data_IF_852676947266
#
_entry.id   IF_852676947266
#
_cell.length_a   1.000
_cell.length_b   1.000
_cell.length_c   1.000
_cell.angle_alpha   90.00
_cell.angle_beta   90.00
_cell.angle_gamma   90.00
#
_symmetry.space_group_name_H-M   'P 1'
#
loop_
_entity.id
_entity.type
_entity.pdbx_description
1 polymer ?
#
# COMPACT_ATOMS: atom_id res chain seq x y z
N UNK A 1 54.24 -30.76 -1.05
CA UNK A 1 53.68 -30.25 -2.88
C UNK A 1 51.91 -31.09 -2.70
N UNK A 2 50.58 -30.01 -2.12
CA UNK A 2 50.10 -30.55 -2.31
C UNK A 2 48.97 -30.02 -3.25
N UNK A 3 48.12 -30.61 -4.01
CA UNK A 3 47.46 -29.91 -5.23
C UNK A 3 45.79 -29.04 -4.44
N UNK A 4 46.36 -27.69 -4.98
CA UNK A 4 44.75 -27.28 -5.03
C UNK A 4 43.26 -27.48 -6.23
N UNK A 5 42.34 -28.14 -4.63
CA UNK A 5 41.40 -28.15 -5.51
C UNK A 5 40.37 -27.39 -5.48
N UNK A 6 40.12 -26.89 -6.72
CA UNK A 6 39.20 -25.47 -7.00
C UNK A 6 37.68 -26.10 -7.43
N UNK A 7 37.07 -26.85 -6.08
CA UNK A 7 35.51 -26.88 -6.41
C UNK A 7 34.71 -25.54 -6.78
N UNK A 8 34.15 -25.09 -7.95
CA UNK A 8 33.03 -24.04 -8.62
C UNK A 8 32.07 -24.32 -8.18
N UNK A 9 31.82 -24.06 -6.96
CA UNK A 9 30.59 -24.43 -5.95
C UNK A 9 29.49 -22.76 -6.47
N UNK A 10 28.96 -22.89 -7.53
CA UNK A 10 28.06 -21.92 -7.88
C UNK A 10 26.62 -22.13 -7.25
N UNK A 11 26.87 -21.89 -5.87
CA UNK A 11 25.55 -22.19 -4.49
C UNK A 11 25.09 -19.95 -5.13
N UNK A 12 23.96 -20.08 -5.49
CA UNK A 12 23.50 -18.85 -5.33
C UNK A 12 22.80 -18.35 -4.02
N UNK A 13 23.68 -17.19 -4.07
CA UNK A 13 22.65 -16.17 -2.98
C UNK A 13 20.92 -16.46 -3.41
N UNK A 14 20.27 -17.55 -2.83
CA UNK A 14 18.84 -17.24 -2.99
C UNK A 14 18.73 -16.15 -1.91
N UNK A 15 18.52 -14.78 -2.26
CA UNK A 15 17.98 -13.74 -1.80
C UNK A 15 16.17 -13.99 -1.45
N UNK A 16 15.63 -14.82 -0.83
CA UNK A 16 13.83 -14.89 -0.54
C UNK A 16 13.80 -13.23 -0.15
N UNK A 17 12.88 -12.83 -1.12
CA UNK A 17 12.03 -11.55 -1.09
C UNK A 17 10.57 -11.83 -1.54
N UNK A 18 9.67 -11.57 -0.87
CA UNK A 18 9.30 -10.51 0.04
C UNK A 18 8.46 -11.46 0.91
N UNK A 19 7.99 -10.83 2.10
CA UNK A 19 7.44 -11.48 3.01
C UNK A 19 6.26 -10.46 2.59
N UNK A 20 4.72 -11.07 2.58
CA UNK A 20 3.72 -10.27 2.06
C UNK A 20 3.55 -9.70 3.93
N UNK A 21 2.65 -8.04 2.93
CA UNK A 21 2.68 -7.27 4.23
C UNK A 21 1.35 -7.91 4.74
N UNK A 22 1.10 -7.65 6.25
CA UNK A 22 -0.32 -8.14 7.20
C UNK A 22 -1.24 -6.93 6.75
N UNK A 23 -2.99 -7.72 6.39
CA UNK A 23 -3.68 -6.60 5.99
C UNK A 23 -3.67 -5.36 7.25
N UNK A 24 -3.35 -5.41 8.38
CA UNK A 24 -2.87 -4.18 9.30
C UNK A 24 -2.29 -3.32 8.69
N UNK A 25 -0.80 -3.99 8.25
CA UNK A 25 0.04 -3.07 7.66
C UNK A 25 -0.10 -2.36 6.40
N UNK A 26 -1.03 -2.83 5.49
CA UNK A 26 -1.43 -2.76 4.50
C UNK A 26 -2.50 -1.58 4.69
N UNK A 27 -3.61 -1.31 5.57
CA UNK A 27 -4.68 -0.91 5.98
C UNK A 27 -3.70 0.57 6.44
N UNK A 28 -2.62 0.28 7.11
CA UNK A 28 -2.07 1.58 8.09
C UNK A 28 -1.41 2.12 6.69
N UNK A 29 -0.65 1.53 5.83
CA UNK A 29 -0.30 2.52 4.33
C UNK A 29 -1.18 3.08 3.93
N UNK A 30 -2.43 2.88 3.38
CA UNK A 30 -3.56 2.93 2.81
C UNK A 30 -4.12 4.38 3.50
N UNK A 31 -4.28 4.08 4.96
CA UNK A 31 -4.68 5.39 5.65
C UNK A 31 -3.78 6.59 5.38
N UNK A 32 -2.42 6.02 5.85
CA UNK A 32 -1.40 7.10 5.72
C UNK A 32 -0.95 8.06 4.50
N UNK A 33 -1.04 7.25 3.49
CA UNK A 33 -1.39 7.42 1.83
C UNK A 33 -2.41 8.57 1.94
N UNK A 34 -3.49 8.82 1.82
CA UNK A 34 -4.42 9.03 1.39
C UNK A 34 -4.72 10.62 2.48
N UNK A 35 -4.19 10.35 3.65
CA UNK A 35 -4.62 11.57 4.29
C UNK A 35 -3.29 12.63 4.29
N UNK A 36 -1.84 11.96 4.00
CA UNK A 36 -0.70 12.49 3.14
C UNK A 36 -0.91 13.60 2.33
N UNK A 37 -2.17 12.88 1.37
CA UNK A 37 -2.21 13.38 -0.10
C UNK A 37 -3.59 14.46 0.53
N UNK A 38 -4.78 13.60 1.12
CA UNK A 38 -5.36 14.93 1.33
C UNK A 38 -5.07 16.12 2.04
N UNK A 39 -3.89 16.39 3.14
CA UNK A 39 -3.53 17.19 3.60
C UNK A 39 -2.54 18.33 2.48
N UNK A 40 -1.99 17.19 1.47
CA UNK A 40 -1.36 18.56 0.62
C UNK A 40 -2.26 18.96 -0.40
N UNK A 41 -2.94 18.44 -0.44
CA UNK A 41 -5.02 19.39 -1.36
C UNK A 41 -5.27 20.50 -0.23
N UNK A 42 -5.11 20.80 0.95
CA UNK A 42 -5.35 21.74 2.06
C UNK A 42 -6.50 21.50 2.43
N UNK A 43 -7.03 19.63 2.67
CA UNK A 43 -7.33 19.45 3.29
C UNK A 43 -7.18 19.51 4.81
N UNK A 44 -8.46 19.51 5.76
CA UNK A 44 -7.89 19.66 7.12
C UNK A 44 -7.94 18.13 8.09
N UNK A 45 -7.77 18.16 9.01
CA UNK A 45 -8.36 16.89 9.54
C UNK A 45 -9.51 16.12 9.54
N UNK A 46 -10.06 14.84 8.93
CA UNK A 46 -11.13 14.39 8.78
C UNK A 46 -11.63 14.28 10.47
N UNK A 47 -13.01 14.65 10.65
CA UNK A 47 -13.64 14.38 12.03
C UNK A 47 -13.91 12.26 11.57
N UNK A 48 -13.74 11.52 10.86
CA UNK A 48 -14.03 10.35 10.51
C UNK A 48 -13.04 10.13 9.27
N UNK A 49 -12.61 8.18 9.62
CA UNK A 49 -11.74 8.03 8.42
C UNK A 49 -12.17 6.56 8.23
N UNK A 50 -13.34 5.96 7.00
CA UNK A 50 -13.33 4.82 7.28
C UNK A 50 -12.62 4.01 5.99
N UNK A 51 -12.45 2.94 5.90
CA UNK A 51 -11.42 1.79 4.72
C UNK A 51 -12.39 1.00 4.67
N UNK A 52 -12.34 1.03 3.20
CA UNK A 52 -12.77 -1.00 2.25
C UNK A 52 -12.32 -1.22 1.42
N UNK A 53 -11.87 -2.64 1.53
CA UNK A 53 -11.65 -3.28 0.64
C UNK A 53 -12.44 -3.74 -0.02
N UNK A 54 -12.31 -3.62 -1.42
CA UNK A 54 -13.08 -4.00 -2.45
C UNK A 54 -12.89 -5.77 -2.69
N UNK A 55 -13.44 -6.43 -2.17
CA UNK A 55 -14.01 -7.65 -2.45
C UNK A 55 -13.79 -8.37 -3.99
N UNK A 56 -14.30 -7.27 -4.80
CA UNK A 56 -14.50 -7.38 -6.34
C UNK A 56 -12.78 -7.31 -7.32
N UNK A 57 -12.22 -6.29 -6.09
CA UNK A 57 -10.98 -5.47 -7.01
C UNK A 57 -10.09 -5.90 -6.12
N UNK A 58 -9.03 -7.09 -6.06
CA UNK A 58 -7.91 -7.63 -5.44
C UNK A 58 -6.85 -6.00 -5.21
N UNK A 59 -6.28 -5.74 -4.29
CA UNK A 59 -5.62 -4.83 -3.61
C UNK A 59 -6.05 -3.51 -4.33
N UNK A 60 -7.28 -3.15 -4.48
CA UNK A 60 -8.19 -1.87 -4.64
C UNK A 60 -8.41 -2.09 -3.00
N UNK A 61 -9.10 -0.32 -2.54
CA UNK A 61 -9.17 -0.31 -1.36
C UNK A 61 -9.59 1.22 -1.60
N UNK A 62 -11.10 1.92 -0.92
CA UNK A 62 -11.60 2.76 -0.55
C UNK A 62 -11.56 3.38 0.41
N UNK A 63 -11.08 4.79 0.64
CA UNK A 63 -11.40 5.84 2.01
C UNK A 63 -12.10 6.82 1.91
N UNK A 64 -12.87 6.57 2.53
CA UNK A 64 -13.73 7.66 3.40
C UNK A 64 -13.58 8.49 4.14
N UNK A 65 -12.90 9.95 3.76
CA UNK A 65 -12.64 11.01 4.73
C UNK A 65 -13.56 12.33 5.10
N UNK A 66 -14.31 11.99 6.16
CA UNK A 66 -15.40 13.08 6.48
C UNK A 66 -15.00 14.39 6.72
N UNK A 67 -15.96 15.19 7.00
CA UNK A 67 -16.04 16.84 7.56
C UNK A 67 -17.08 16.96 7.64
N UNK A 68 -16.88 18.36 7.90
CA UNK A 68 -18.21 18.87 7.79
C UNK A 68 -18.96 19.55 6.93
N UNK A 69 -20.33 18.82 6.76
CA UNK A 69 -20.68 19.03 5.10
C UNK A 69 -19.96 18.45 3.67
N UNK A 70 -19.02 18.07 4.23
CA UNK A 70 -18.08 16.97 2.65
C UNK A 70 -17.23 16.12 3.40
N UNK A 71 -17.84 15.03 2.52
CA UNK A 71 -17.10 13.48 1.97
C UNK A 71 -16.18 13.75 0.66
N UNK A 72 -14.96 13.32 1.11
CA UNK A 72 -14.16 13.00 -0.22
C UNK A 72 -13.68 11.18 0.01
N UNK A 73 -14.15 10.78 -1.05
CA UNK A 73 -13.62 9.45 -1.06
C UNK A 73 -12.58 9.25 -2.00
N UNK A 74 -11.28 8.06 -1.76
CA UNK A 74 -10.24 8.07 -2.36
C UNK A 74 -10.24 6.62 -2.57
N UNK A 75 -9.79 6.25 -3.65
CA UNK A 75 -9.74 4.76 -4.54
C UNK A 75 -7.91 4.59 -4.28
N UNK A 76 -7.48 3.78 -3.60
CA UNK A 76 -6.10 2.76 -3.55
C UNK A 76 -5.86 2.00 -4.17
N UNK A 77 -5.00 2.06 -4.55
CA UNK A 77 -4.15 0.84 -5.33
C UNK A 77 -3.26 0.07 -4.70
N UNK A 78 -3.19 -0.97 -4.58
CA UNK A 78 -1.55 -1.59 -3.86
C UNK A 78 -0.75 -2.82 -4.71
N UNK A 79 -0.09 -2.96 -4.61
CA UNK A 79 0.49 -4.35 -4.96
C UNK A 79 -0.10 -5.73 -4.45
N UNK A 80 -0.09 -6.53 -5.02
CA UNK A 80 -0.41 -7.86 -4.45
C UNK A 80 -0.41 -8.33 -3.30
N UNK A 81 1.34 -8.14 -3.42
CA UNK A 81 1.83 -8.00 -1.64
C UNK A 81 1.17 -7.34 -0.38
N UNK A 82 0.89 -6.22 -0.92
CA UNK A 82 -0.05 -5.17 -0.02
C UNK A 82 1.41 -4.41 0.40
N UNK A 83 2.36 -4.49 -0.06
CA UNK A 83 3.29 -3.58 0.77
C UNK A 83 3.89 -2.26 -0.10
N UNK A 84 3.37 -2.31 -1.06
CA UNK A 84 3.35 -1.16 -1.57
C UNK A 84 2.14 -0.21 -2.01
N UNK A 85 2.09 1.46 -2.19
CA UNK A 85 0.98 1.91 -3.20
C UNK A 85 1.48 2.11 -4.34
N UNK A 86 0.57 1.69 -5.21
CA UNK A 86 0.55 1.74 -6.93
C UNK A 86 0.21 3.21 -7.15
N UNK A 87 -1.18 3.63 -6.41
CA UNK A 87 -1.62 4.68 -7.12
C UNK A 87 -2.65 4.79 -6.01
N UNK A 88 -3.13 6.44 -6.15
CA UNK A 88 -4.35 6.74 -5.17
C UNK A 88 -4.80 7.90 -5.80
N UNK A 89 -6.27 7.98 -5.88
CA UNK A 89 -7.25 8.86 -6.79
C UNK A 89 -8.37 9.65 -6.03
N UNK A 90 -8.71 10.28 -6.26
CA UNK A 90 -10.08 11.18 -5.80
C UNK A 90 -10.67 11.11 -6.31
N UNK A 91 -12.01 10.13 -6.26
CA UNK A 91 -13.47 9.72 -6.61
C UNK A 91 -14.34 10.86 -6.59
N UNK A 92 -14.50 11.71 -7.70
CA UNK A 92 -15.54 12.75 -8.19
C UNK A 92 -16.95 12.22 -8.28
N UNK A 93 -17.85 12.07 -6.93
CA UNK A 93 -19.47 11.79 -7.58
C UNK A 93 -19.45 13.18 -8.70
N UNK A 94 -19.97 12.36 -10.05
CA UNK A 94 -20.69 13.14 -10.98
C UNK A 94 -22.20 13.27 -10.22
#
# INVERSE_FOLDING_TARGET
MKTLILTLSLMGTSVSYAADCTLDQTQEKVLRAVIAIESLNGGGKPLTTELHSYSSKASTWGVVLSYSGVQNIWTVITSEDGCQIKAVYRCYAN
#
